data_IF_514361491472
#
_entry.id   IF_514361491472
#
_cell.length_a   1.000
_cell.length_b   1.000
_cell.length_c   1.000
_cell.angle_alpha   90.00
_cell.angle_beta   90.00
_cell.angle_gamma   90.00
#
_symmetry.space_group_name_H-M   'P 1'
#
loop_
_entity.id
_entity.type
_entity.pdbx_description
1 polymer ?
#
# COMPACT_ATOMS: atom_id res chain seq x y z
N UNK A 1 7.97 -12.84 40.99
CA UNK A 1 8.71 -13.00 39.94
C UNK A 1 9.77 -12.83 39.71
N UNK A 2 10.98 -13.70 39.74
CA UNK A 2 12.44 -13.81 40.26
C UNK A 2 12.84 -12.27 38.85
N UNK A 3 13.32 -11.47 39.59
CA UNK A 3 14.48 -10.87 38.84
C UNK A 3 15.84 -11.06 38.80
N UNK A 4 16.32 -12.02 38.23
CA UNK A 4 17.31 -12.81 37.69
C UNK A 4 18.38 -11.74 37.56
N UNK A 5 18.25 -10.71 37.23
CA UNK A 5 19.18 -9.72 36.97
C UNK A 5 19.90 -9.72 35.32
N UNK A 6 19.12 -10.24 34.29
CA UNK A 6 19.45 -10.55 33.06
C UNK A 6 19.24 -9.49 32.04
N UNK A 7 18.81 -7.67 33.26
CA UNK A 7 18.98 -6.58 32.07
C UNK A 7 20.21 -5.84 32.62
N UNK A 8 21.39 -6.27 31.61
CA UNK A 8 22.50 -6.11 31.93
C UNK A 8 22.52 -4.58 31.55
N UNK A 9 22.08 -4.52 29.96
CA UNK A 9 21.73 -2.82 29.62
C UNK A 9 20.82 -2.89 28.21
N UNK A 10 19.81 -2.21 28.67
CA UNK A 10 18.99 -1.97 27.13
C UNK A 10 19.72 -2.06 25.94
N UNK A 11 19.41 -2.19 24.62
CA UNK A 11 19.87 -2.48 23.42
C UNK A 11 19.51 -0.97 22.95
N UNK A 12 19.63 -0.88 21.66
CA UNK A 12 19.39 0.36 20.52
C UNK A 12 18.37 0.68 20.63
N UNK A 13 17.06 0.08 20.69
CA UNK A 13 16.10 -0.06 20.57
C UNK A 13 15.32 0.09 22.00
N UNK A 14 15.74 0.45 23.56
CA UNK A 14 15.77 0.42 24.20
C UNK A 14 14.71 -0.78 25.24
N UNK A 15 14.99 -2.04 24.31
CA UNK A 15 14.69 -2.89 25.01
C UNK A 15 15.27 -3.95 25.70
N UNK A 16 15.17 -4.46 27.15
CA UNK A 16 15.88 -5.22 27.67
C UNK A 16 16.52 -6.07 27.51
N UNK A 17 17.49 -6.58 27.41
CA UNK A 17 18.48 -7.82 26.65
C UNK A 17 18.03 -7.79 25.76
N UNK A 18 17.21 -6.91 24.95
CA UNK A 18 17.44 -7.18 23.09
C UNK A 18 18.42 -7.26 22.15
N UNK A 19 18.33 -7.67 20.70
CA UNK A 19 19.04 -8.02 19.87
C UNK A 19 19.18 -6.47 18.65
N UNK A 20 18.47 -6.01 19.16
CA UNK A 20 18.04 -4.73 18.01
C UNK A 20 16.91 -5.09 16.98
N UNK A 21 16.51 -6.13 17.09
CA UNK A 21 15.70 -6.84 16.05
C UNK A 21 14.08 -5.98 15.96
N UNK A 22 14.14 -5.36 17.55
CA UNK A 22 12.81 -4.72 17.54
C UNK A 22 12.30 -3.31 16.91
N UNK A 23 13.07 -2.39 16.42
CA UNK A 23 13.72 -1.45 15.61
C UNK A 23 14.23 -1.37 14.62
N UNK A 24 14.53 -2.38 13.99
CA UNK A 24 15.69 -2.87 12.46
C UNK A 24 14.61 -3.08 11.45
N UNK A 25 14.84 -2.50 10.44
CA UNK A 25 14.03 -2.46 9.26
C UNK A 25 14.20 -1.13 7.97
N UNK A 26 14.03 -1.22 7.13
CA UNK A 26 14.45 -0.26 6.36
C UNK A 26 14.02 1.17 6.73
N UNK A 27 14.99 2.29 7.00
CA UNK A 27 14.89 3.30 7.29
C UNK A 27 14.70 4.75 6.41
N UNK A 28 15.25 4.40 5.14
CA UNK A 28 14.90 5.03 3.88
C UNK A 28 13.32 5.04 2.87
N UNK A 29 13.14 6.48 3.55
CA UNK A 29 11.23 6.51 3.10
C UNK A 29 11.40 6.28 1.22
N UNK A 30 12.02 6.62 0.90
CA UNK A 30 11.97 6.08 -1.03
C UNK A 30 12.35 4.88 -1.08
N UNK A 31 12.17 3.75 -0.23
CA UNK A 31 12.26 2.34 -1.16
C UNK A 31 10.16 2.03 -0.06
N UNK A 32 10.29 0.68 -1.27
CA UNK A 32 8.69 0.57 -1.02
C UNK A 32 8.76 -0.64 0.52
N UNK A 33 9.65 -1.03 1.28
CA UNK A 33 10.14 -1.32 2.54
C UNK A 33 10.30 -0.81 3.61
N UNK A 34 10.42 0.76 3.16
CA UNK A 34 9.98 1.44 4.42
C UNK A 34 9.43 1.23 5.16
N UNK A 35 9.65 1.55 6.77
CA UNK A 35 9.30 0.99 8.03
C UNK A 35 9.29 2.20 9.15
N UNK A 36 8.14 2.93 9.06
CA UNK A 36 8.52 4.27 10.01
C UNK A 36 8.84 4.23 11.24
N UNK A 37 8.99 2.58 12.11
CA UNK A 37 9.36 2.47 13.01
C UNK A 37 10.73 1.99 13.28
N UNK A 38 11.20 1.61 12.07
CA UNK A 38 12.49 1.42 11.77
C UNK A 38 14.01 2.73 12.32
N UNK A 39 14.69 2.33 12.90
CA UNK A 39 15.76 3.69 13.80
C UNK A 39 17.00 3.01 13.03
N UNK A 40 16.86 1.52 12.82
CA UNK A 40 18.46 1.07 12.62
C UNK A 40 18.06 0.07 10.84
N UNK A 41 18.89 0.34 9.89
CA UNK A 41 18.89 0.11 9.01
C UNK A 41 19.67 -1.21 8.88
N UNK A 42 18.66 -2.37 8.62
CA UNK A 42 18.67 -3.98 8.70
C UNK A 42 19.08 -4.56 7.58
N UNK A 43 19.24 -3.45 6.54
CA UNK A 43 19.30 -3.71 4.79
C UNK A 43 18.30 -4.27 3.91
N UNK A 44 16.90 -4.26 4.28
CA UNK A 44 16.10 -4.72 3.91
C UNK A 44 15.39 -3.75 2.85
N UNK A 45 16.01 -2.71 2.73
CA UNK A 45 15.89 -1.38 1.80
C UNK A 45 16.42 -2.01 0.16
N UNK A 46 15.11 -2.47 -0.55
CA UNK A 46 15.38 -3.67 -1.71
C UNK A 46 14.99 -2.52 -2.91
N UNK A 47 13.99 -2.01 -3.04
CA UNK A 47 12.73 -2.06 -3.74
C UNK A 47 12.76 -0.28 -3.78
N UNK A 48 13.71 0.66 -4.61
CA UNK A 48 12.94 1.76 -4.91
C UNK A 48 11.59 1.83 -5.19
N UNK A 49 11.34 3.27 -4.60
CA UNK A 49 10.01 3.54 -4.91
C UNK A 49 9.90 4.32 -6.49
N UNK A 50 9.15 3.47 -7.17
CA UNK A 50 9.32 4.23 -8.88
C UNK A 50 7.70 4.42 -8.79
N UNK A 51 7.38 6.18 -8.82
CA UNK A 51 5.95 6.16 -8.79
C UNK A 51 5.60 6.55 -9.96
N UNK A 52 4.24 6.25 -10.40
CA UNK A 52 3.76 6.51 -11.98
C UNK A 52 2.13 5.59 -11.83
N UNK A 53 1.46 5.44 -13.21
CA UNK A 53 0.01 4.56 -12.90
C UNK A 53 0.78 3.24 -12.92
N UNK A 54 0.09 2.91 -12.11
CA UNK A 54 -0.34 1.37 -11.86
C UNK A 54 -1.06 0.57 -12.85
N UNK A 55 -2.33 0.84 -13.47
CA UNK A 55 -3.26 0.93 -14.21
C UNK A 55 -2.84 0.77 -15.40
N UNK A 56 -3.18 -0.66 -16.40
CA UNK A 56 -2.68 -1.08 -17.39
C UNK A 56 -3.70 -0.15 -18.57
N UNK A 57 -5.30 0.05 -18.03
CA UNK A 57 -6.16 0.94 -18.76
C UNK A 57 -6.46 2.47 -18.42
N UNK A 58 -5.08 2.88 -17.91
CA UNK A 58 -4.92 4.12 -17.84
C UNK A 58 -4.04 4.30 -18.88
N UNK A 59 -4.04 5.88 -19.72
CA UNK A 59 -3.44 6.59 -20.77
C UNK A 59 -2.15 7.23 -20.13
N UNK A 60 -1.58 7.41 -19.55
CA UNK A 60 -0.48 7.77 -18.40
C UNK A 60 0.01 6.19 -17.88
N UNK A 61 -0.64 4.82 -18.16
CA UNK A 61 0.26 3.72 -17.51
C UNK A 61 1.69 3.84 -17.63
N UNK A 62 2.25 3.58 -16.60
CA UNK A 62 3.66 3.25 -16.07
C UNK A 62 4.33 1.77 -15.85
N UNK A 63 4.51 1.10 -16.83
CA UNK A 63 5.21 -0.11 -16.78
C UNK A 63 6.54 -0.10 -15.37
N UNK A 64 6.83 0.83 -15.59
CA UNK A 64 8.14 0.82 -14.58
C UNK A 64 7.94 1.25 -12.90
N UNK A 65 6.49 1.95 -12.92
CA UNK A 65 5.74 2.38 -11.86
C UNK A 65 5.57 1.23 -10.74
N UNK A 66 5.84 1.35 -9.46
CA UNK A 66 5.50 0.17 -7.89
C UNK A 66 4.68 0.54 -7.18
N UNK A 67 4.71 2.03 -7.10
CA UNK A 67 4.03 2.89 -6.16
C UNK A 67 2.66 3.76 -7.43
N UNK A 68 1.57 4.11 -6.66
CA UNK A 68 0.42 4.88 -7.24
C UNK A 68 0.72 6.19 -6.94
N UNK A 69 0.85 7.31 -7.44
CA UNK A 69 0.88 8.56 -6.81
C UNK A 69 -0.40 9.13 -7.25
N UNK A 70 -1.61 8.49 -7.69
CA UNK A 70 -2.78 8.96 -7.77
C UNK A 70 -2.38 9.82 -9.46
N UNK A 71 -1.30 10.17 -10.25
CA UNK A 71 -1.59 10.57 -11.44
C UNK A 71 -2.17 10.18 -12.81
N UNK A 72 -3.06 8.83 -12.53
CA UNK A 72 -3.61 8.06 -13.66
C UNK A 72 -4.56 8.61 -14.05
N UNK A 73 -4.98 9.05 -15.66
CA UNK A 73 -5.67 9.57 -16.67
C UNK A 73 -6.48 8.74 -17.23
N UNK A 74 -7.25 8.50 -17.09
CA UNK A 74 -8.46 7.32 -18.31
C UNK A 74 -9.16 8.60 -19.57
N UNK A 75 -8.98 7.67 -20.83
CA UNK A 75 -9.70 8.69 -21.52
C UNK A 75 -11.43 8.31 -21.51
N UNK A 76 -11.93 9.33 -21.33
CA UNK A 76 -13.24 9.21 -21.65
C UNK A 76 -14.23 9.00 -22.70
N UNK A 77 -13.60 8.76 -23.93
CA UNK A 77 -13.62 9.06 -25.25
C UNK A 77 -13.69 7.44 -25.82
N UNK A 78 -13.71 6.14 -25.41
CA UNK A 78 -13.14 5.37 -25.84
C UNK A 78 -14.25 3.88 -25.36
N UNK A 79 -15.53 4.41 -24.40
CA UNK A 79 -16.32 3.06 -24.30
C UNK A 79 -16.12 1.85 -23.52
N UNK A 80 -15.65 1.60 -22.27
CA UNK A 80 -16.00 0.73 -21.34
C UNK A 80 -14.65 0.88 -20.10
N UNK A 81 -14.63 2.29 -19.59
CA UNK A 81 -15.07 2.12 -18.00
C UNK A 81 -14.98 3.52 -17.83
N UNK A 82 -15.53 4.89 -17.42
CA UNK A 82 -15.95 5.25 -16.67
C UNK A 82 -15.47 5.02 -15.28
N UNK A 83 -14.57 5.50 -14.57
CA UNK A 83 -14.26 5.61 -12.71
C UNK A 83 -14.53 3.47 -12.84
N UNK A 84 -13.94 2.62 -12.07
CA UNK A 84 -14.01 1.25 -11.71
C UNK A 84 -15.17 1.12 -11.05
N UNK A 85 -15.95 2.35 -10.07
CA UNK A 85 -17.06 2.50 -9.03
C UNK A 85 -18.03 2.84 -9.60
N UNK A 86 -18.26 3.17 -10.92
CA UNK A 86 -19.19 3.52 -11.63
C UNK A 86 -19.89 2.16 -12.59
N UNK A 87 -20.82 1.26 -11.65
CA UNK A 87 -21.01 0.47 -12.41
C UNK A 87 -22.48 0.60 -13.19
N UNK A 88 -23.38 1.89 -13.10
CA UNK A 88 -24.82 2.24 -13.59
C UNK A 88 -24.10 2.68 -15.22
N UNK A 89 -22.81 3.33 -15.25
CA UNK A 89 -21.88 3.32 -16.69
C UNK A 89 -22.94 5.21 -16.80
N UNK A 90 -23.16 5.79 -15.73
CA UNK A 90 -23.34 7.34 -15.76
C UNK A 90 -22.39 8.35 -15.62
N UNK A 91 -21.09 7.86 -15.69
CA UNK A 91 -20.10 8.57 -15.53
C UNK A 91 -19.29 9.49 -14.15
N UNK A 92 -19.90 8.66 -13.01
CA UNK A 92 -19.72 9.28 -12.01
C UNK A 92 -19.81 7.83 -10.52
N UNK A 93 -18.75 8.14 -9.60
CA UNK A 93 -19.53 7.29 -8.40
C UNK A 93 -19.73 7.48 -7.61
N UNK A 94 -20.97 7.14 -7.49
CA UNK A 94 -22.07 7.63 -6.72
C UNK A 94 -22.60 6.82 -5.86
N UNK A 95 -23.76 7.39 -4.93
CA UNK A 95 -24.33 6.38 -3.86
C UNK A 95 -25.06 5.05 -5.32
N UNK A 96 -25.74 5.65 -5.96
CA UNK A 96 -26.21 4.85 -6.91
C UNK A 96 -25.33 3.61 -7.96
N UNK A 97 -24.18 3.42 -7.72
CA UNK A 97 -23.13 2.28 -8.05
C UNK A 97 -23.27 1.46 -6.68
N UNK A 98 -22.88 2.22 -5.81
CA UNK A 98 -23.15 1.52 -4.48
C UNK A 98 -24.22 0.62 -3.83
N UNK A 99 -25.38 1.16 -4.15
CA UNK A 99 -26.49 0.43 -4.44
C UNK A 99 -26.58 -0.39 -5.87
N UNK A 100 -26.26 0.06 -6.54
CA UNK A 100 -26.51 -1.45 -7.84
C UNK A 100 -25.20 -2.60 -7.18
N UNK A 101 -24.43 -2.62 -6.89
CA UNK A 101 -23.28 -3.30 -6.33
C UNK A 101 -24.39 -4.21 -5.35
N UNK A 102 -24.76 -3.77 -4.01
CA UNK A 102 -25.80 -4.05 -3.19
C UNK A 102 -26.64 -4.88 -3.43
N UNK A 103 -27.36 -4.53 -4.58
CA UNK A 103 -28.70 -5.18 -5.08
C UNK A 103 -28.53 -6.38 -5.71
N UNK A 104 -27.27 -6.55 -6.37
CA UNK A 104 -26.94 -8.12 -6.34
C UNK A 104 -25.49 -8.93 -5.53
N UNK A 105 -25.38 -8.40 -4.77
CA UNK A 105 -23.79 -8.75 -3.71
C UNK A 105 -25.01 -9.88 -2.90
N UNK A 106 -24.03 -11.22 -3.51
CA UNK A 106 -24.42 -12.30 -2.35
C UNK A 106 -25.10 -13.35 -3.54
N UNK A 107 -25.78 -12.97 -4.59
CA UNK A 107 -25.84 -13.87 -5.85
C UNK A 107 -25.50 -14.57 -6.09
N UNK A 108 -26.20 -15.83 -6.22
CA UNK A 108 -24.89 -16.98 -6.83
C UNK A 108 -24.98 -17.37 -8.36
N UNK A 109 -24.15 -17.20 -8.81
CA UNK A 109 -23.88 -17.75 -10.48
C UNK A 109 -24.10 -19.31 -10.40
N UNK A 110 -24.72 -19.81 -11.76
CA UNK A 110 -24.83 -21.54 -12.33
C UNK A 110 -23.88 -21.26 -13.48
#
# INVERSE_FOLDING_TARGET
TDDDGSCATNDDCGVCGGDNSSCSGCTDPTFVEFDPYASIDDGSCGTLVVEGCLYDNATNYDPIANTDNGSCEFDETGGGNDCPGDLDGDGAVATADLLNFLSFFGTTCN
#
